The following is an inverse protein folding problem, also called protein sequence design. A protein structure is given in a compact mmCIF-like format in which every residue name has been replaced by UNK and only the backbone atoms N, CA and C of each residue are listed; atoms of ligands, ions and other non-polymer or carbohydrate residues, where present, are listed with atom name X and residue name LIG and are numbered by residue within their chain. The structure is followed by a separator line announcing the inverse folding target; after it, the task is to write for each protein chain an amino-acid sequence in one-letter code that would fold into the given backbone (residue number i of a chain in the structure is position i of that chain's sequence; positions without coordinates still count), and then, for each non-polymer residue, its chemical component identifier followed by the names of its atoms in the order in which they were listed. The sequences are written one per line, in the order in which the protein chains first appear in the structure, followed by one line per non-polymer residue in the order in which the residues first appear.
data_IF_549437749852
#
_entry.id   IF_549437749852
#
_cell.length_a   1.000
_cell.length_b   1.000
_cell.length_c   1.000
_cell.angle_alpha   90.00
_cell.angle_beta   90.00
_cell.angle_gamma   90.00
#
_symmetry.space_group_name_H-M   'P 1'
#
loop_
_entity.id
_entity.type
_entity.pdbx_description
1 polymer ?
#
# COMPACT_ATOMS: atom_id res chain seq x y z
N UNK A 1 -9.02 11.63 -6.66
CA UNK A 1 -7.62 11.02 -5.39
C UNK A 1 -7.73 12.02 -4.26
N UNK A 2 -7.62 12.13 -2.98
CA UNK A 2 -8.05 12.98 -2.09
C UNK A 2 -7.20 12.77 -0.98
N UNK A 3 -7.29 14.12 0.08
CA UNK A 3 -6.60 13.42 1.27
C UNK A 3 -4.95 13.73 1.47
N UNK A 4 -4.33 13.32 2.55
CA UNK A 4 -3.18 13.90 3.07
C UNK A 4 -2.58 12.81 4.02
N UNK A 5 -1.39 12.45 3.80
CA UNK A 5 -0.84 11.73 4.80
C UNK A 5 0.54 11.04 4.55
N UNK A 6 0.82 10.07 5.38
CA UNK A 6 2.46 9.36 4.75
C UNK A 6 2.37 8.24 4.53
N UNK A 7 3.52 8.14 3.51
CA UNK A 7 4.27 6.73 2.54
C UNK A 7 4.69 6.38 3.61
N UNK A 8 5.09 5.13 4.22
CA UNK A 8 6.31 4.69 4.58
C UNK A 8 7.03 3.65 4.00
N UNK A 9 8.09 3.62 3.59
CA UNK A 9 9.02 2.15 2.33
C UNK A 9 9.85 2.21 3.82
N UNK A 10 9.99 1.19 3.58
CA UNK A 10 11.69 0.37 4.38
C UNK A 10 12.23 1.20 5.70
N UNK A 11 11.04 2.13 7.11
CA UNK A 11 11.30 3.21 7.62
C UNK A 11 11.14 4.36 7.48
N UNK A 12 11.59 4.60 6.08
CA UNK A 12 11.82 6.06 5.47
C UNK A 12 9.85 6.97 4.83
N UNK A 13 9.81 7.85 5.82
CA UNK A 13 8.77 8.61 5.69
C UNK A 13 8.76 9.48 4.16
N UNK A 14 7.59 9.73 3.61
CA UNK A 14 7.58 10.20 2.43
C UNK A 14 5.64 10.99 2.62
N UNK A 15 5.48 12.13 2.55
CA UNK A 15 4.58 13.18 2.06
C UNK A 15 3.52 12.78 1.13
N UNK A 16 2.32 12.28 1.32
CA UNK A 16 1.24 12.00 0.49
C UNK A 16 0.44 13.73 0.63
N UNK A 17 0.04 13.81 -0.91
CA UNK A 17 -0.36 14.88 -1.81
C UNK A 17 -1.61 14.95 -2.65
N UNK A 18 -2.68 15.33 -2.75
CA UNK A 18 -3.15 15.23 -3.77
C UNK A 18 -2.33 15.35 -4.83
N UNK A 19 -2.67 14.54 -5.92
CA UNK A 19 -1.90 14.43 -7.59
C UNK A 19 -0.43 13.83 -7.21
N UNK A 20 -0.08 13.70 -6.43
CA UNK A 20 1.36 12.93 -6.16
C UNK A 20 1.15 11.28 -6.60
N UNK A 21 1.76 10.64 -7.06
CA UNK A 21 2.18 9.20 -7.47
C UNK A 21 3.61 9.09 -6.87
N UNK A 22 3.47 7.44 -6.49
CA UNK A 22 5.00 6.69 -5.88
C UNK A 22 4.82 5.73 -7.10
N UNK A 23 5.99 5.34 -7.28
CA UNK A 23 6.32 3.74 -7.51
C UNK A 23 7.05 2.95 -6.72
N UNK A 24 7.00 1.99 -6.19
CA UNK A 24 7.04 1.27 -5.46
C UNK A 24 7.51 -0.19 -5.52
N UNK A 25 8.82 -0.42 -5.55
CA UNK A 25 9.21 -1.73 -5.93
C UNK A 25 8.86 -2.85 -5.85
N UNK A 26 9.40 -3.86 -6.39
CA UNK A 26 8.80 -5.14 -5.85
C UNK A 26 9.33 -5.61 -4.85
N UNK A 27 8.93 -6.16 -3.64
CA UNK A 27 9.39 -6.96 -2.44
C UNK A 27 9.36 -5.62 -1.53
N UNK A 28 10.08 -4.16 -1.71
CA UNK A 28 9.51 -3.14 -0.52
C UNK A 28 8.39 -3.09 0.14
N UNK A 29 8.80 -3.22 1.43
CA UNK A 29 7.59 -3.16 2.45
C UNK A 29 6.64 -1.91 2.09
N UNK A 30 5.77 -1.05 2.72
CA UNK A 30 5.75 -0.03 2.28
C UNK A 30 3.62 -0.14 2.75
N UNK A 31 3.39 1.33 3.74
CA UNK A 31 2.15 1.11 4.00
C UNK A 31 1.64 3.16 3.91
N UNK A 32 0.58 3.23 4.00
CA UNK A 32 0.04 4.59 3.55
C UNK A 32 -0.63 4.83 4.29
N UNK A 33 0.18 5.63 5.78
CA UNK A 33 -0.95 6.42 6.76
C UNK A 33 -1.79 7.57 6.60
N UNK A 34 -3.05 7.53 6.67
CA UNK A 34 -3.90 8.92 6.97
C UNK A 34 -3.38 9.53 8.38
N UNK A 35 -2.93 10.79 8.18
CA UNK A 35 -2.42 11.23 9.13
C UNK A 35 -3.35 12.56 10.00
N UNK A 36 -4.55 12.36 8.89
CA UNK A 36 -5.97 13.79 9.35
C UNK A 36 -7.41 13.27 9.83
N UNK A 37 -7.85 14.11 10.31
CA UNK A 37 -9.34 13.83 10.38
C UNK A 37 -10.43 13.80 9.43
N UNK A 38 -9.47 14.03 7.93
CA UNK A 38 -10.51 13.60 6.74
C UNK A 38 -10.14 12.31 6.24
N UNK A 39 -11.04 12.09 5.20
CA UNK A 39 -10.78 11.07 4.37
C UNK A 39 -9.60 10.81 3.31
N UNK A 40 -8.78 10.08 3.05
CA UNK A 40 -7.55 9.75 2.02
C UNK A 40 -8.37 8.60 1.52
N UNK A 41 -8.20 9.37 -0.22
CA UNK A 41 -8.96 8.33 -0.95
C UNK A 41 -7.75 8.06 -2.28
N UNK A 42 -6.99 7.14 -2.22
CA UNK A 42 -6.04 6.45 -3.04
C UNK A 42 -6.32 5.43 -4.12
N UNK A 43 -5.50 5.56 -5.69
CA UNK A 43 -6.08 4.39 -5.90
C UNK A 43 -4.44 3.63 -6.01
N UNK A 44 -4.17 2.59 -6.44
CA UNK A 44 -3.29 1.52 -6.75
C UNK A 44 -2.90 0.76 -7.65
N UNK A 45 -2.19 0.57 -8.39
CA UNK A 45 -2.31 0.00 -9.94
C UNK A 45 -1.28 -1.20 -9.42
N UNK A 46 -1.21 -1.74 -10.10
CA UNK A 46 0.05 -2.90 -10.33
C UNK A 46 0.61 -3.66 -11.57
N UNK A 47 2.06 -3.05 -11.53
CA UNK A 47 2.65 -4.30 -13.09
C UNK A 47 3.96 -5.14 -12.49
N UNK A 48 3.51 -5.96 -13.64
CA UNK A 48 2.26 -6.27 -14.19
C UNK A 48 1.07 -6.67 -13.19
N UNK A 49 0.05 -6.46 -14.05
CA UNK A 49 -1.58 -6.64 -13.31
C UNK A 49 -1.91 -7.93 -12.87
N UNK A 50 -2.31 -8.17 -11.86
CA UNK A 50 -3.31 -9.40 -11.45
C UNK A 50 -4.50 -9.23 -11.61
N UNK A 51 -5.28 -10.46 -11.26
CA UNK A 51 -6.23 -10.34 -10.44
C UNK A 51 -6.84 -10.55 -9.37
N UNK A 52 -8.06 -9.99 -9.06
CA UNK A 52 -8.62 -9.45 -7.65
C UNK A 52 -8.61 -11.30 -6.80
N UNK A 53 -8.78 -12.57 -7.73
CA UNK A 53 -7.80 -13.66 -7.17
C UNK A 53 -6.95 -13.81 -6.93
N UNK A 54 -6.10 -13.46 -7.37
CA UNK A 54 -4.52 -13.45 -7.33
C UNK A 54 -4.02 -13.10 -5.80
N UNK A 55 -4.69 -11.77 -5.90
CA UNK A 55 -4.43 -10.55 -4.80
C UNK A 55 -5.00 -11.61 -3.87
N UNK A 56 -5.86 -11.89 -3.84
CA UNK A 56 -6.69 -12.28 -2.43
C UNK A 56 -6.01 -13.85 -1.83
N UNK A 57 -5.45 -14.69 -2.85
CA UNK A 57 -4.84 -15.95 -2.95
C UNK A 57 -3.40 -15.61 -2.03
N UNK A 58 -3.16 -14.66 -2.48
CA UNK A 58 -1.46 -14.01 -1.72
C UNK A 58 -1.23 -13.66 -0.81
N UNK A 59 -2.54 -12.61 -0.18
CA UNK A 59 -2.76 -12.08 1.35
C UNK A 59 -2.82 -13.38 2.21
N UNK A 60 -3.89 -14.27 1.71
CA UNK A 60 -4.54 -15.31 2.08
C UNK A 60 -3.17 -16.87 2.40
N UNK A 61 -2.62 -16.84 1.64
CA UNK A 61 -1.18 -17.49 1.88
C UNK A 61 0.01 -17.14 2.75
N UNK A 62 0.38 -15.31 2.46
CA UNK A 62 1.05 -14.86 3.27
C UNK A 62 0.43 -14.58 4.82
N UNK A 63 -0.72 -14.63 4.94
CA UNK A 63 -1.02 -14.96 6.70
C UNK A 63 -1.33 -16.36 7.21
N UNK A 64 -1.91 -17.42 6.49
CA UNK A 64 -1.41 -18.78 6.92
C UNK A 64 0.24 -18.89 7.37
N UNK A 65 1.09 -18.47 6.18
CA UNK A 65 2.53 -18.33 6.57
C UNK A 65 2.99 -17.77 7.65
N UNK A 66 2.12 -16.68 8.40
CA UNK A 66 2.32 -15.64 9.46
C UNK A 66 1.95 -15.82 10.44
N UNK A 67 0.81 -17.24 10.45
CA UNK A 67 0.34 -17.60 11.66
C UNK A 67 0.96 -18.42 12.30
N UNK A 68 2.39 -18.90 12.45
CA UNK A 68 3.53 -19.84 13.27
C UNK A 68 4.29 -18.71 14.07
N UNK A 69 3.70 -18.03 15.07
CA UNK A 69 4.53 -17.55 15.82
C UNK A 69 4.29 -18.43 17.43
#
# INVERSE_FOLDING_TARGET
MSGEGVMKVEGQDYPIAPNTAYWVLKDEMHQMINTTDTDMIFVTVFVPGYTAEENYKRCLDAAAAGGKS
#
